data_IF_926741843786
#
_entry.id   IF_926741843786
#
_cell.length_a   1.000
_cell.length_b   1.000
_cell.length_c   1.000
_cell.angle_alpha   90.00
_cell.angle_beta   90.00
_cell.angle_gamma   90.00
#
_symmetry.space_group_name_H-M   'P 1'
#
loop_
_entity.id
_entity.type
_entity.pdbx_description
1 polymer ?
#
# COMPACT_ATOMS: atom_id res chain seq x y z
N UNK A 1 -32.90 24.79 16.87
CA UNK A 1 -31.82 24.42 16.52
C UNK A 1 -31.67 22.75 16.31
N UNK A 2 -31.15 22.41 15.72
CA UNK A 2 -31.42 20.31 15.90
C UNK A 2 -29.95 20.12 15.76
N UNK A 3 -29.63 19.55 17.15
CA UNK A 3 -27.91 19.01 17.13
C UNK A 3 -27.68 17.91 16.02
N UNK A 4 -28.69 17.50 15.24
CA UNK A 4 -28.53 16.69 13.67
C UNK A 4 -27.85 17.14 12.59
N UNK A 5 -27.62 18.40 12.69
CA UNK A 5 -26.49 18.52 11.56
C UNK A 5 -25.18 19.05 12.18
N UNK A 6 -24.88 18.92 13.23
CA UNK A 6 -23.72 19.32 14.06
C UNK A 6 -22.76 17.81 14.20
N UNK A 7 -23.42 16.36 13.91
CA UNK A 7 -22.62 15.16 14.11
C UNK A 7 -22.11 15.00 12.34
N UNK A 8 -22.47 15.93 11.28
CA UNK A 8 -22.41 15.53 9.96
C UNK A 8 -21.01 16.24 9.64
N UNK A 9 -20.28 16.81 10.41
CA UNK A 9 -19.04 17.74 9.75
C UNK A 9 -17.73 17.26 10.89
N UNK A 10 -18.23 16.17 11.82
CA UNK A 10 -17.45 15.08 12.50
C UNK A 10 -16.59 13.96 11.60
N UNK A 11 -17.23 13.77 10.36
CA UNK A 11 -16.92 12.75 9.70
C UNK A 11 -15.86 12.63 8.10
N UNK A 12 -15.27 13.84 8.32
CA UNK A 12 -13.86 14.13 7.19
C UNK A 12 -13.03 13.65 8.18
N UNK A 13 -12.36 12.53 8.28
CA UNK A 13 -11.18 11.25 8.88
C UNK A 13 -10.35 12.02 7.78
N UNK A 14 -9.50 13.14 7.17
CA UNK A 14 -8.18 12.92 6.99
C UNK A 14 -7.33 12.60 7.97
N UNK A 15 -7.79 11.86 8.86
CA UNK A 15 -6.57 11.55 9.69
C UNK A 15 -5.32 10.96 8.73
N UNK A 16 -4.10 11.41 8.80
CA UNK A 16 -2.90 10.97 8.09
C UNK A 16 -2.69 10.09 9.38
N UNK A 17 -2.51 8.63 8.93
CA UNK A 17 -2.44 7.61 9.98
C UNK A 17 -0.95 7.73 9.92
N UNK A 18 -0.42 7.97 11.04
CA UNK A 18 1.29 8.09 10.98
C UNK A 18 1.92 6.62 11.70
N UNK A 19 2.55 5.74 11.17
CA UNK A 19 2.54 4.44 11.62
C UNK A 19 4.53 4.32 12.06
N UNK A 20 4.45 3.55 12.73
CA UNK A 20 5.70 3.05 13.30
C UNK A 20 7.05 3.51 11.77
N UNK A 21 7.87 4.58 12.28
CA UNK A 21 8.59 4.65 11.45
C UNK A 21 9.76 3.79 11.14
N UNK A 22 9.29 2.61 11.10
CA UNK A 22 10.67 1.70 11.20
C UNK A 22 10.78 1.45 9.85
N UNK A 23 11.69 0.08 9.36
CA UNK A 23 12.32 -0.42 7.95
C UNK A 23 11.06 -1.21 7.64
N UNK A 24 9.78 -1.29 8.07
CA UNK A 24 8.34 -1.77 7.42
C UNK A 24 7.03 -0.65 7.36
N UNK A 25 7.51 0.42 7.46
CA UNK A 25 6.46 1.26 7.96
C UNK A 25 5.89 1.51 6.41
N UNK A 26 5.82 1.23 5.04
CA UNK A 26 5.27 0.91 3.69
C UNK A 26 4.08 0.27 4.15
N UNK A 27 4.67 -0.85 4.88
CA UNK A 27 3.32 -2.31 4.93
C UNK A 27 2.67 -2.21 6.13
N UNK A 28 3.39 -1.28 6.96
CA UNK A 28 2.66 -0.67 8.35
C UNK A 28 1.00 -0.34 7.99
N UNK A 29 1.96 0.94 7.01
CA UNK A 29 1.04 1.99 6.26
C UNK A 29 -0.16 1.47 5.53
N UNK A 30 0.33 0.61 4.78
CA UNK A 30 -0.40 -0.55 3.31
C UNK A 30 -1.74 -1.19 4.31
N UNK A 31 -1.24 -1.85 5.34
CA UNK A 31 -2.16 -2.41 6.45
C UNK A 31 -3.26 -1.64 7.06
N UNK A 32 -2.81 -0.35 7.77
CA UNK A 32 -3.56 0.84 7.66
C UNK A 32 -4.56 0.96 6.69
N UNK A 33 -4.40 1.42 5.78
CA UNK A 33 -4.79 1.67 4.50
C UNK A 33 -6.05 0.41 3.92
N UNK A 34 -5.54 -1.03 4.10
CA UNK A 34 -6.69 -2.03 4.18
C UNK A 34 -7.65 -2.33 5.17
N UNK A 35 -7.79 -0.69 5.92
CA UNK A 35 -8.18 -0.91 7.38
C UNK A 35 -8.33 -1.98 8.70
N UNK A 36 -6.50 -2.77 8.03
CA UNK A 36 -6.13 -3.18 8.95
C UNK A 36 -5.04 -3.16 10.18
N UNK A 37 -4.75 -3.33 11.23
CA UNK A 37 -4.10 -2.65 12.42
C UNK A 37 -2.92 -2.79 11.81
N UNK A 38 -1.92 -1.69 11.81
CA UNK A 38 -0.10 -1.64 11.60
C UNK A 38 0.65 -2.96 11.97
N UNK A 39 0.25 -3.84 12.78
CA UNK A 39 1.05 -4.75 13.26
C UNK A 39 0.73 -5.92 12.26
N UNK A 40 -0.29 -6.06 11.46
CA UNK A 40 -0.45 -6.73 10.31
C UNK A 40 0.24 -6.59 9.34
N UNK A 41 1.20 -6.06 9.43
CA UNK A 41 2.19 -5.43 8.36
C UNK A 41 2.93 -7.01 7.37
N UNK A 42 3.02 -7.93 8.33
CA UNK A 42 3.79 -8.93 8.22
C UNK A 42 2.42 -10.16 7.05
N UNK A 43 1.28 -9.09 7.42
CA UNK A 43 0.37 -10.54 6.71
C UNK A 43 -0.34 -9.71 5.32
N UNK A 44 0.94 -8.43 5.13
CA UNK A 44 0.54 -7.59 4.01
C UNK A 44 1.52 -8.33 2.82
N UNK A 45 2.75 -8.44 3.63
CA UNK A 45 3.37 -9.21 2.55
C UNK A 45 3.55 -10.75 2.16
N UNK A 46 2.82 -11.05 2.85
CA UNK A 46 2.45 -12.52 2.53
C UNK A 46 1.12 -12.58 1.87
N UNK A 47 0.01 -12.05 1.46
CA UNK A 47 -1.03 -11.80 0.67
C UNK A 47 -0.17 -11.05 -1.04
N UNK A 48 0.76 -10.20 -1.06
CA UNK A 48 1.61 -10.04 -1.72
C UNK A 48 2.40 -10.66 -2.52
N UNK A 49 2.86 -11.24 -1.68
CA UNK A 49 3.78 -13.11 -2.64
C UNK A 49 2.84 -13.66 -2.91
N UNK A 50 1.82 -13.93 -2.22
CA UNK A 50 1.09 -14.85 -3.01
C UNK A 50 0.13 -14.50 -3.98
N UNK A 51 -0.35 -12.88 -4.14
CA UNK A 51 -0.90 -12.58 -5.10
C UNK A 51 0.10 -12.91 -6.31
N UNK A 52 1.49 -12.07 -6.35
CA UNK A 52 2.28 -12.04 -7.09
C UNK A 52 2.50 -13.86 -7.83
N UNK A 53 2.84 -14.36 -6.52
CA UNK A 53 2.49 -16.23 -7.33
C UNK A 53 1.78 -16.89 -7.72
N UNK A 54 0.35 -16.08 -7.71
CA UNK A 54 -0.68 -17.04 -8.52
C UNK A 54 -1.18 -15.93 -9.92
N UNK A 55 -0.31 -14.89 -10.11
CA UNK A 55 -0.57 -14.28 -11.11
C UNK A 55 0.86 -13.69 -12.07
N UNK A 56 2.15 -14.77 -11.81
CA UNK A 56 3.16 -14.31 -12.20
C UNK A 56 3.42 -13.99 -13.69
N UNK A 57 2.65 -14.08 -14.98
CA UNK A 57 2.96 -13.96 -16.36
C UNK A 57 2.30 -12.61 -16.21
N UNK A 58 1.03 -11.77 -15.09
CA UNK A 58 0.40 -10.86 -15.27
C UNK A 58 1.71 -9.64 -15.05
N UNK A 59 2.05 -10.24 -14.07
CA UNK A 59 3.08 -8.88 -13.40
C UNK A 59 4.30 -9.23 -14.27
N UNK A 60 5.03 -10.43 -14.50
CA UNK A 60 6.45 -10.39 -15.63
C UNK A 60 6.15 -9.49 -16.74
N UNK A 61 4.91 -8.80 -16.76
CA UNK A 61 4.79 -7.95 -17.84
C UNK A 61 4.46 -6.33 -17.75
N UNK A 62 4.66 -6.31 -16.40
CA UNK A 62 4.62 -4.68 -15.89
C UNK A 62 5.77 -4.26 -14.95
N UNK A 63 6.43 -5.39 -14.08
CA UNK A 63 7.36 -4.90 -13.03
C UNK A 63 8.81 -4.65 -14.17
N UNK A 64 9.34 -3.29 -13.55
CA UNK A 64 10.66 -3.20 -14.23
C UNK A 64 11.79 -4.28 -13.43
N UNK A 65 11.57 -4.98 -12.54
CA UNK A 65 11.97 -5.64 -11.49
C UNK A 65 11.89 -7.42 -11.95
N UNK A 66 12.67 -8.27 -11.94
CA UNK A 66 12.10 -9.57 -11.88
C UNK A 66 10.97 -10.09 -10.72
N UNK A 67 10.28 -10.79 -11.36
CA UNK A 67 9.04 -11.60 -10.03
C UNK A 67 10.12 -12.60 -9.46
N UNK A 68 10.93 -12.76 -8.99
CA UNK A 68 11.97 -13.13 -8.56
C UNK A 68 12.66 -12.31 -7.45
N UNK A 69 13.30 -11.38 -7.84
CA UNK A 69 13.51 -10.39 -7.06
C UNK A 69 12.36 -9.51 -6.58
N UNK A 70 10.95 -9.49 -6.57
CA UNK A 70 10.05 -8.98 -6.05
C UNK A 70 9.40 -9.80 -4.84
N UNK A 71 9.63 -11.50 -5.64
CA UNK A 71 8.85 -12.15 -4.14
C UNK A 71 10.30 -12.61 -3.11
N UNK A 72 11.32 -12.20 -3.41
CA UNK A 72 12.88 -11.85 -2.75
C UNK A 72 12.78 -10.94 -1.50
N UNK A 73 11.95 -9.71 -1.96
CA UNK A 73 11.78 -8.13 -1.00
C UNK A 73 10.67 -8.67 -0.16
N UNK A 74 9.60 -9.50 -0.61
CA UNK A 74 8.59 -9.14 0.69
C UNK A 74 8.87 -10.49 1.61
N UNK A 75 10.28 -11.41 1.28
CA UNK A 75 10.36 -12.19 2.44
C UNK A 75 10.93 -11.47 3.78
N UNK A 76 10.87 -11.84 4.84
CA UNK A 76 10.83 -11.70 6.18
C UNK A 76 11.98 -12.59 7.01
N UNK A 77 12.93 -12.12 7.59
CA UNK A 77 13.83 -12.86 8.30
C UNK A 77 13.59 -12.46 9.88
N UNK A 78 12.53 -11.93 10.36
CA UNK A 78 12.08 -12.17 11.26
C UNK A 78 10.79 -10.76 11.81
N UNK A 79 10.46 -10.43 12.79
CA UNK A 79 9.40 -9.70 13.06
C UNK A 79 10.19 -8.47 13.76
N UNK A 80 11.81 -8.00 13.32
CA UNK A 80 12.49 -6.77 13.39
C UNK A 80 12.32 -5.60 12.40
N UNK A 81 12.30 -4.61 12.47
CA UNK A 81 13.03 -4.05 11.11
C UNK A 81 13.68 -4.19 10.00
N UNK A 82 13.48 -4.19 9.04
CA UNK A 82 14.11 -4.80 7.96
C UNK A 82 14.98 -3.98 7.08
N UNK A 83 15.91 -4.06 6.39
CA UNK A 83 16.61 -3.64 5.45
C UNK A 83 16.14 -3.09 4.71
N UNK A 84 17.33 -2.28 3.82
CA UNK A 84 16.38 -1.37 2.66
C UNK A 84 16.49 -2.50 1.13
N UNK A 85 16.91 -3.47 1.55
CA UNK A 85 16.40 -4.66 0.20
C UNK A 85 15.05 -5.19 0.28
N UNK A 86 14.73 -5.17 1.73
CA UNK A 86 13.54 -5.38 1.82
C UNK A 86 12.05 -4.37 1.65
N UNK A 87 12.58 -3.31 1.37
CA UNK A 87 11.41 -2.06 1.42
C UNK A 87 10.87 -2.00 -0.09
N UNK A 88 9.86 -1.53 -0.04
CA UNK A 88 8.77 -1.60 -1.22
C UNK A 88 8.98 -1.01 -2.25
N UNK A 89 9.08 -1.28 -3.61
CA UNK A 89 9.39 -0.85 -4.65
C UNK A 89 8.09 -0.78 -5.67
N UNK A 90 8.21 0.96 -5.42
CA UNK A 90 7.01 1.49 -6.69
C UNK A 90 7.62 1.45 -7.88
N UNK A 91 7.33 1.51 -9.19
CA UNK A 91 5.38 1.38 -8.98
C UNK A 91 5.03 -0.15 -8.86
N UNK A 92 6.30 -1.23 -9.02
CA UNK A 92 5.38 -2.21 -8.87
C UNK A 92 4.91 -3.46 -7.71
N UNK A 93 4.86 -2.82 -6.49
CA UNK A 93 4.29 -3.35 -5.65
C UNK A 93 2.77 -2.66 -5.59
N UNK A 94 2.75 -1.73 -5.92
CA UNK A 94 1.73 -0.76 -5.93
C UNK A 94 0.31 -1.14 -6.94
N UNK A 95 1.61 -1.73 -7.91
CA UNK A 95 0.32 -2.36 -9.03
C UNK A 95 -0.38 -3.80 -8.53
N UNK A 96 0.14 -4.21 -7.60
CA UNK A 96 -0.24 -5.44 -6.77
C UNK A 96 -1.08 -5.43 -5.87
N UNK A 97 -0.78 -4.06 -4.64
CA UNK A 97 -1.38 -3.83 -4.04
C UNK A 97 -2.89 -3.05 -4.45
N UNK A 98 -3.26 -2.13 -5.83
CA UNK A 98 -4.34 -1.82 -6.68
C UNK A 98 -5.06 -3.10 -6.60
N UNK A 99 -4.49 -4.25 -7.44
CA UNK A 99 -4.56 -5.41 -8.09
C UNK A 99 -5.22 -6.46 -6.96
N UNK A 100 -4.49 -6.91 -5.84
CA UNK A 100 -5.04 -7.85 -5.19
C UNK A 100 -6.24 -6.84 -3.92
N UNK A 101 -6.75 -5.54 -4.06
CA UNK A 101 -7.31 -5.09 -3.48
C UNK A 101 -8.29 -4.37 -4.14
N UNK A 102 -8.48 -4.36 -5.41
CA UNK A 102 -9.39 -3.66 -6.79
C UNK A 102 -9.81 -2.24 -5.86
N UNK A 103 -8.32 -1.72 -6.06
CA UNK A 103 -8.63 -0.36 -5.34
C UNK A 103 -8.05 0.75 -6.76
N UNK A 104 -8.14 2.06 -6.88
CA UNK A 104 -6.95 3.04 -7.68
C UNK A 104 -6.17 3.50 -6.11
N UNK A 105 -4.53 3.13 -6.40
CA UNK A 105 -3.94 3.29 -5.64
C UNK A 105 -3.02 4.60 -5.71
N UNK A 106 -2.90 5.76 -5.15
CA UNK A 106 -2.35 7.04 -5.32
C UNK A 106 -1.25 7.25 -4.07
N UNK A 107 0.20 7.27 -4.65
CA UNK A 107 1.17 7.49 -4.05
C UNK A 107 1.54 8.74 -4.39
N UNK A 108 1.54 9.56 -2.88
CA UNK A 108 2.21 10.68 -3.05
C UNK A 108 3.75 10.96 -2.56
N UNK A 109 4.19 11.78 -3.03
CA UNK A 109 5.77 12.28 -2.38
C UNK A 109 6.21 13.43 -2.87
N UNK A 110 7.17 13.97 -2.85
CA UNK A 110 7.56 15.23 -3.16
C UNK A 110 8.38 15.14 -4.39
N UNK A 111 8.77 13.68 -4.77
CA UNK A 111 9.65 14.08 -6.03
C UNK A 111 8.90 13.21 -7.47
N UNK A 112 7.68 12.50 -6.49
CA UNK A 112 7.06 11.77 -7.60
C UNK A 112 6.28 11.19 -7.26
N UNK A 113 4.62 11.32 -8.15
CA UNK A 113 3.32 11.14 -7.58
C UNK A 113 2.87 10.11 -8.59
N UNK A 114 1.94 9.01 -8.25
CA UNK A 114 1.84 8.06 -8.88
C UNK A 114 0.42 7.67 -8.81
N UNK A 115 -0.24 7.32 -9.47
CA UNK A 115 -1.67 6.88 -9.85
C UNK A 115 -1.55 5.63 -11.06
N UNK A 116 -1.79 4.32 -9.30
CA UNK A 116 -1.79 2.81 -10.22
C UNK A 116 -3.05 2.43 -10.36
N UNK A 117 -3.61 1.91 -11.41
CA UNK A 117 -4.78 1.20 -11.51
C UNK A 117 -4.52 -0.41 -11.49
N UNK A 118 -5.60 -1.46 -10.98
CA UNK A 118 -5.36 -2.51 -10.80
C UNK A 118 -5.64 -3.08 -12.58
N UNK A 119 -4.54 -3.87 -13.03
CA UNK A 119 -4.18 -4.34 -14.33
C UNK A 119 -5.23 -5.47 -14.75
N UNK A 120 -6.08 -6.39 -14.19
CA UNK A 120 -7.09 -7.51 -14.70
C UNK A 120 -8.42 -7.66 -14.11
N UNK A 121 -8.51 -6.29 -13.51
CA UNK A 121 -10.27 -6.42 -13.33
C UNK A 121 -11.08 -4.99 -13.48
N UNK A 122 -11.93 -5.01 -13.95
CA UNK A 122 -13.23 -4.53 -14.00
C UNK A 122 -12.65 -2.82 -13.07
N UNK A 123 -12.87 -1.95 -13.26
CA UNK A 123 -12.62 -0.50 -13.03
C UNK A 123 -13.71 -0.56 -11.53
N UNK A 124 -12.60 0.07 -10.58
CA UNK A 124 -13.56 -0.03 -9.30
C UNK A 124 -14.27 1.05 -9.23
N UNK A 125 -15.25 1.08 -8.52
CA UNK A 125 -16.12 2.26 -8.30
C UNK A 125 -15.35 3.53 -7.60
N UNK A 126 -16.24 4.79 -8.01
CA UNK A 126 -15.45 5.85 -8.12
C UNK A 126 -14.79 6.27 -6.67
N UNK A 127 -15.47 5.13 -5.69
CA UNK A 127 -15.24 5.37 -3.85
C UNK A 127 -13.87 4.62 -3.29
N UNK A 128 -12.95 3.46 -4.32
CA UNK A 128 -12.33 2.64 -4.15
C UNK A 128 -10.68 3.60 -3.98
N UNK A 129 -10.69 4.64 -4.16
CA UNK A 129 -9.31 5.21 -4.13
C UNK A 129 -8.50 5.52 -2.87
N UNK A 130 -7.57 4.93 -2.53
CA UNK A 130 -6.69 4.64 -1.45
C UNK A 130 -5.66 5.73 -1.53
N UNK A 131 -4.74 6.16 -0.89
CA UNK A 131 -3.50 7.01 -1.08
C UNK A 131 -2.54 7.13 0.32
N UNK A 132 -1.13 6.54 -0.36
CA UNK A 132 -0.24 6.61 0.37
C UNK A 132 1.21 7.46 0.19
N UNK A 133 1.45 8.51 1.31
CA UNK A 133 2.31 9.09 1.55
C UNK A 133 3.88 8.92 1.62
N UNK A 134 5.20 9.02 1.03
CA UNK A 134 6.13 9.14 1.03
C UNK A 134 6.66 10.87 1.77
N UNK A 135 7.02 10.30 2.86
CA UNK A 135 7.60 11.68 3.67
C UNK A 135 8.80 12.04 4.32
N UNK A 136 9.77 12.99 4.22
CA UNK A 136 11.14 12.67 5.35
C UNK A 136 12.39 11.83 4.23
N UNK A 137 12.00 11.62 3.05
CA UNK A 137 12.53 10.64 2.51
C UNK A 137 13.22 9.22 2.77
N UNK A 138 12.06 8.88 4.13
CA UNK A 138 12.29 7.56 4.13
C UNK A 138 11.29 7.03 5.21
N UNK A 139 9.98 7.53 5.38
CA UNK A 139 8.96 7.26 5.69
C UNK A 139 7.62 7.37 5.54
N UNK A 140 7.11 6.31 5.32
CA UNK A 140 5.57 5.82 4.70
C UNK A 140 3.99 6.49 5.81
N UNK A 141 3.35 7.09 5.58
CA UNK A 141 2.08 7.64 6.02
C UNK A 141 0.80 6.80 5.22
N UNK A 142 -0.17 6.61 5.87
CA UNK A 142 -1.64 6.48 4.81
C UNK A 142 -1.97 8.05 4.95
N UNK A 143 -3.02 8.19 4.01
CA UNK A 143 -3.48 9.50 3.71
C UNK A 143 -4.60 9.54 3.52
#
# INVERSE_FOLDING_TARGET
MDYHVLMSWQICRYLIIDVVADGNCEFRATAALLGWTEESWPLVRTQLDKEIRLHQDLYANVFDDSVESMRNSLKISGLSAQGQDKWMCLPDLGYVIATLSNVILVSLSHNLNMTLFPLNKAPPSKECLLAIGFVNENHWVQV
#
